data_IF_018194331126
#
_entry.id   IF_018194331126
#
_cell.length_a   1.000
_cell.length_b   1.000
_cell.length_c   1.000
_cell.angle_alpha   90.00
_cell.angle_beta   90.00
_cell.angle_gamma   90.00
#
_symmetry.space_group_name_H-M   'P 1'
#
loop_
_entity.id
_entity.type
_entity.pdbx_description
1 polymer ?
#
# COMPACT_ATOMS: atom_id res chain seq x y z
N UNK A 1 -18.53 -4.72 35.53
CA UNK A 1 -17.47 -4.18 34.72
C UNK A 1 -16.54 -5.59 34.08
N UNK A 2 -17.21 -6.92 34.76
CA UNK A 2 -16.37 -8.00 33.84
C UNK A 2 -16.47 -8.15 32.41
N UNK A 3 -17.98 -7.63 31.64
CA UNK A 3 -18.63 -7.57 30.67
C UNK A 3 -18.16 -6.36 29.90
N UNK A 4 -18.17 -5.30 30.43
CA UNK A 4 -17.62 -4.46 29.27
C UNK A 4 -15.96 -3.88 28.87
N UNK A 5 -15.39 -4.72 30.03
CA UNK A 5 -13.98 -5.22 29.85
C UNK A 5 -13.74 -6.07 28.51
N UNK A 6 -14.74 -7.51 28.56
CA UNK A 6 -14.08 -8.32 27.38
C UNK A 6 -14.70 -7.67 26.27
N UNK A 7 -16.03 -7.07 25.80
CA UNK A 7 -16.26 -6.23 25.01
C UNK A 7 -15.17 -5.29 24.80
N UNK A 8 -14.70 -4.92 25.35
CA UNK A 8 -13.52 -3.46 24.44
C UNK A 8 -12.35 -4.70 24.54
N UNK A 9 -11.68 -5.80 24.54
CA UNK A 9 -11.49 -6.71 24.56
C UNK A 9 -11.48 -7.18 22.86
N UNK A 10 -12.35 -7.42 22.84
CA UNK A 10 -12.80 -8.10 21.54
C UNK A 10 -13.20 -6.86 20.49
N UNK A 11 -13.51 -6.15 20.54
CA UNK A 11 -13.46 -4.78 19.35
C UNK A 11 -12.22 -4.29 18.99
N UNK A 12 -10.91 -4.39 20.17
CA UNK A 12 -9.28 -3.61 20.13
C UNK A 12 -9.31 -4.79 18.93
N UNK A 13 -9.91 -6.18 19.43
CA UNK A 13 -8.62 -7.60 18.47
C UNK A 13 -9.36 -7.28 17.13
N UNK A 14 -10.68 -7.38 17.00
CA UNK A 14 -11.28 -6.90 15.41
C UNK A 14 -10.68 -6.23 14.55
N UNK A 15 -10.68 -4.70 15.55
CA UNK A 15 -9.83 -3.37 14.98
C UNK A 15 -8.73 -4.05 14.25
N UNK A 16 -7.39 -4.40 14.83
CA UNK A 16 -6.11 -4.93 14.35
C UNK A 16 -6.13 -6.27 13.39
N UNK A 17 -7.11 -6.70 13.34
CA UNK A 17 -7.05 -8.11 12.42
C UNK A 17 -7.33 -7.19 11.06
N UNK A 18 -8.33 -6.54 10.91
CA UNK A 18 -8.93 -5.31 9.52
C UNK A 18 -7.83 -4.83 9.44
N UNK A 19 -6.93 -4.53 10.03
CA UNK A 19 -5.35 -3.52 9.71
C UNK A 19 -4.56 -3.90 9.44
N UNK A 20 -4.62 -5.41 9.84
CA UNK A 20 -2.91 -6.31 9.47
C UNK A 20 -3.93 -7.38 8.22
N UNK A 21 -4.98 -7.68 8.20
CA UNK A 21 -5.43 -8.46 6.64
C UNK A 21 -5.34 -7.31 5.95
N UNK A 22 -5.86 -5.98 5.77
CA UNK A 22 -5.69 -4.93 4.96
C UNK A 22 -3.95 -4.10 4.54
N UNK A 23 -3.05 -4.66 5.17
CA UNK A 23 -2.07 -4.00 4.86
C UNK A 23 -1.20 -5.27 4.38
N UNK A 24 -1.76 -6.32 4.81
CA UNK A 24 -1.27 -7.56 3.88
C UNK A 24 -1.29 -8.13 2.97
N UNK A 25 -2.77 -8.07 2.31
CA UNK A 25 -3.30 -7.69 0.88
C UNK A 25 -2.38 -6.76 0.37
N UNK A 26 -2.22 -5.61 0.72
CA UNK A 26 -1.96 -4.10 0.19
C UNK A 26 -0.56 -4.79 -0.53
N UNK A 27 0.34 -5.31 0.58
CA UNK A 27 1.83 -5.67 0.28
C UNK A 27 1.87 -6.58 -0.69
N UNK A 28 0.97 -7.64 -0.66
CA UNK A 28 0.64 -8.54 -1.96
C UNK A 28 0.63 -8.12 -3.35
N UNK A 29 -0.18 -6.85 -3.14
CA UNK A 29 -1.14 -6.24 -4.43
C UNK A 29 0.07 -5.43 -4.90
N UNK A 30 1.25 -4.92 -4.24
CA UNK A 30 1.96 -3.70 -4.24
C UNK A 30 3.34 -4.81 -5.25
N UNK A 31 3.33 -5.97 -4.08
CA UNK A 31 4.47 -7.15 -4.30
C UNK A 31 4.18 -7.71 -5.92
N UNK A 32 3.20 -8.17 -6.20
CA UNK A 32 3.20 -8.80 -7.53
C UNK A 32 2.98 -7.81 -8.29
N UNK A 33 2.61 -6.45 -8.24
CA UNK A 33 2.22 -5.53 -9.61
C UNK A 33 3.77 -5.30 -9.88
N UNK A 34 4.83 -4.99 -8.84
CA UNK A 34 6.27 -5.00 -9.07
C UNK A 34 7.26 -6.19 -9.65
N UNK A 35 7.19 -6.95 -9.02
CA UNK A 35 7.38 -8.44 -9.57
C UNK A 35 6.92 -8.56 -11.71
N UNK A 36 5.70 -8.08 -11.56
CA UNK A 36 5.53 -8.30 -12.77
C UNK A 36 6.41 -7.25 -14.15
N UNK A 37 6.45 -6.11 -13.38
CA UNK A 37 7.08 -4.59 -14.22
C UNK A 37 8.04 -4.26 -14.27
N UNK A 38 9.12 -4.37 -13.28
CA UNK A 38 10.31 -4.07 -13.19
C UNK A 38 11.43 -4.82 -13.76
N UNK A 39 10.87 -6.59 -13.82
CA UNK A 39 11.93 -7.48 -14.60
C UNK A 39 11.90 -6.78 -16.25
N UNK A 40 10.60 -6.24 -16.49
CA UNK A 40 10.56 -5.51 -17.72
C UNK A 40 11.17 -4.57 -18.29
N UNK A 41 11.94 -3.58 -17.37
CA UNK A 41 12.54 -2.38 -17.94
C UNK A 41 13.93 -2.20 -17.26
N UNK A 42 14.37 -3.40 -16.48
CA UNK A 42 15.70 -2.96 -15.60
C UNK A 42 15.83 -4.91 -15.75
N UNK A 43 16.90 -4.90 -14.40
CA UNK A 43 17.61 -6.16 -14.04
C UNK A 43 17.04 -6.69 -13.15
N UNK A 44 15.56 -6.30 -12.47
CA UNK A 44 15.46 -6.57 -11.01
C UNK A 44 14.70 -8.06 -10.95
N UNK A 45 15.07 -9.12 -10.31
CA UNK A 45 14.95 -10.33 -9.76
C UNK A 45 13.27 -10.13 -9.67
N UNK A 46 12.57 -11.49 -9.97
CA UNK A 46 11.51 -11.28 -8.58
C UNK A 46 11.16 -10.96 -7.13
N UNK A 47 12.44 -11.76 -6.76
CA UNK A 47 12.53 -12.08 -4.86
C UNK A 47 13.07 -10.45 -4.33
N UNK A 48 13.76 -10.00 -5.24
CA UNK A 48 13.95 -8.70 -4.85
C UNK A 48 12.89 -7.68 -4.80
N UNK A 49 11.91 -7.96 -5.90
CA UNK A 49 10.86 -6.98 -5.97
C UNK A 49 10.01 -6.97 -4.44
N UNK A 50 9.60 -8.64 -4.03
CA UNK A 50 9.29 -8.60 -3.08
C UNK A 50 9.97 -7.98 -1.34
N UNK A 51 11.37 -8.07 -1.70
CA UNK A 51 11.85 -6.96 -0.51
C UNK A 51 11.62 -5.63 -0.67
N UNK A 52 11.51 -4.96 -1.79
CA UNK A 52 11.54 -3.78 -2.13
C UNK A 52 10.16 -3.09 -1.86
N UNK A 53 9.25 -4.41 -2.10
CA UNK A 53 7.60 -3.72 -1.89
C UNK A 53 7.39 -3.73 0.23
N UNK A 54 8.27 -4.07 0.60
CA UNK A 54 8.16 -3.93 2.13
C UNK A 54 7.98 -2.73 2.11
N UNK A 55 9.37 -2.21 2.34
CA UNK A 55 9.39 -0.63 2.71
C UNK A 55 8.35 0.71 1.99
N UNK A 56 8.12 -0.26 0.50
CA UNK A 56 7.23 0.98 -0.41
C UNK A 56 5.79 0.87 0.69
N UNK A 57 5.12 -0.71 0.98
CA UNK A 57 4.13 -1.16 1.47
C UNK A 57 3.93 -0.38 3.31
N UNK A 58 5.33 0.09 3.77
CA UNK A 58 5.13 0.23 5.17
C UNK A 58 5.13 2.12 4.95
N UNK A 59 5.67 2.82 3.98
CA UNK A 59 5.65 3.87 3.61
C UNK A 59 4.27 4.29 3.37
N UNK A 60 3.43 4.07 2.45
CA UNK A 60 1.99 3.91 1.67
C UNK A 60 1.28 4.21 2.61
N UNK A 61 1.12 2.64 3.44
CA UNK A 61 0.46 3.12 4.71
C UNK A 61 0.06 4.36 5.41
N UNK A 62 1.79 4.32 5.91
CA UNK A 62 1.90 5.15 7.71
C UNK A 62 1.55 6.91 6.70
N UNK A 63 2.33 7.06 5.52
CA UNK A 63 1.68 8.40 4.98
C UNK A 63 0.92 8.94 4.42
N UNK A 64 0.35 7.48 4.01
CA UNK A 64 -0.88 7.84 2.50
C UNK A 64 -2.02 7.43 3.65
N UNK A 65 -2.35 5.96 3.71
CA UNK A 65 -3.48 5.63 4.38
C UNK A 65 -3.62 5.87 5.50
N UNK A 66 -2.91 6.42 6.64
CA UNK A 66 -3.30 6.78 7.80
C UNK A 66 -3.45 8.75 7.88
N UNK A 67 -3.12 9.25 6.89
CA UNK A 67 -2.97 10.44 7.01
C UNK A 67 -3.36 11.25 5.97
N UNK A 68 -3.46 10.84 4.56
CA UNK A 68 -3.97 11.74 3.49
C UNK A 68 -5.64 10.80 3.25
N UNK A 69 -5.40 9.62 3.03
CA UNK A 69 -6.69 9.51 3.15
C UNK A 69 -7.73 9.51 3.45
N UNK A 70 -8.13 10.26 5.19
CA UNK A 70 -8.90 10.45 5.77
C UNK A 70 -9.15 12.13 5.48
N UNK A 71 -8.30 12.94 4.79
CA UNK A 71 -8.28 14.41 4.71
C UNK A 71 -8.63 14.39 3.18
N UNK A 72 -7.89 13.94 2.01
CA UNK A 72 -7.49 14.21 0.86
C UNK A 72 -8.55 13.15 0.34
N UNK A 73 -9.06 11.52 0.81
CA UNK A 73 -9.77 10.95 -0.33
C UNK A 73 -8.72 9.92 -1.26
N UNK A 74 -9.23 9.10 -1.19
CA UNK A 74 -8.56 8.18 -2.42
C UNK A 74 -8.06 8.62 -3.47
N UNK A 75 -8.61 9.38 -4.68
CA UNK A 75 -8.24 9.77 -5.50
C UNK A 75 -6.88 10.52 -5.72
N UNK A 76 -6.35 11.25 -4.19
CA UNK A 76 -5.05 11.64 -3.56
C UNK A 76 -4.38 11.13 -3.43
N UNK A 77 -4.60 10.15 -2.36
CA UNK A 77 -4.02 9.38 -1.72
C UNK A 77 -3.36 8.30 -2.62
N UNK A 78 -3.98 7.87 -4.07
CA UNK A 78 -3.87 6.57 -5.46
C UNK A 78 -2.40 7.69 -5.79
N UNK A 79 -2.56 9.38 -6.02
CA UNK A 79 -1.99 10.06 -7.17
C UNK A 79 -0.21 10.14 -5.89
N UNK A 80 -0.46 10.02 -4.45
CA UNK A 80 0.41 10.40 -3.65
C UNK A 80 1.22 8.97 -3.77
N UNK A 81 0.61 7.78 -3.95
CA UNK A 81 1.31 6.77 -3.64
C UNK A 81 2.14 6.05 -4.53
N UNK A 82 1.60 6.99 -6.11
CA UNK A 82 2.58 6.50 -6.80
C UNK A 82 3.62 7.25 -7.03
N UNK A 83 3.93 8.52 -6.64
CA UNK A 83 4.79 9.54 -6.56
C UNK A 83 5.95 9.20 -5.04
N UNK A 84 5.40 8.62 -3.78
CA UNK A 84 6.50 8.23 -3.33
C UNK A 84 6.67 6.91 -3.92
N UNK A 85 6.09 5.85 -4.28
CA UNK A 85 6.55 4.39 -5.16
C UNK A 85 7.64 4.94 -5.80
N UNK A 86 7.38 5.79 -6.74
CA UNK A 86 8.78 5.80 -7.93
C UNK A 86 9.44 7.06 -7.36
N UNK A 87 9.57 7.72 -5.83
CA UNK A 87 10.37 8.20 -5.15
C UNK A 87 11.29 7.06 -4.65
N UNK A 88 10.97 5.54 -3.69
CA UNK A 88 11.36 4.73 -3.13
C UNK A 88 11.74 3.97 -4.52
N UNK A 89 11.78 3.88 -5.18
CA UNK A 89 11.90 2.74 -6.40
C UNK A 89 13.19 2.99 -7.02
N UNK A 90 13.20 4.62 -7.38
CA UNK A 90 14.58 5.59 -7.21
C UNK A 90 15.51 5.36 -6.72
N UNK A 91 15.13 5.50 -5.46
CA UNK A 91 16.16 5.83 -4.01
C UNK A 91 16.71 4.34 -4.02
N UNK A 92 16.02 3.24 -4.62
CA UNK A 92 16.56 1.76 -4.52
C UNK A 92 17.85 1.23 -5.05
N UNK A 93 18.13 2.24 -6.25
CA UNK A 93 19.14 2.31 -7.31
C UNK A 93 20.68 2.24 -6.69
N UNK A 94 19.91 3.55 -5.59
CA UNK A 94 21.35 4.07 -4.79
C UNK A 94 22.10 3.04 -3.95
N UNK A 95 21.17 2.35 -3.22
CA UNK A 95 21.16 1.58 -1.95
C UNK A 95 21.64 0.23 -2.71
N UNK A 96 21.12 0.15 -3.76
CA UNK A 96 21.48 -1.72 -4.73
C UNK A 96 22.17 -1.37 -5.75
N UNK A 97 23.17 -0.74 -5.71
CA UNK A 97 23.99 -0.67 -7.36
C UNK A 97 24.33 -1.37 -8.12
N UNK A 98 24.06 -2.88 -8.29
CA UNK A 98 24.10 -3.71 -8.95
C UNK A 98 22.46 -3.80 -9.65
N UNK A 99 21.31 -2.91 -8.96
CA UNK A 99 20.18 -2.84 -9.56
C UNK A 99 20.12 -1.76 -10.66
N UNK A 100 19.95 -1.78 -11.97
CA UNK A 100 19.50 -0.98 -12.96
C UNK A 100 17.87 -0.90 -13.33
N UNK A 101 17.29 -0.16 -13.99
CA UNK A 101 16.00 0.17 -14.27
C UNK A 101 15.97 1.82 -14.88
N UNK A 102 15.00 1.46 -16.32
CA UNK A 102 15.17 2.77 -16.52
C UNK A 102 13.85 3.58 -16.11
N UNK A 103 14.22 4.89 -16.32
CA UNK A 103 12.80 6.33 -15.94
C UNK A 103 11.66 5.47 -16.39
N UNK A 104 11.72 4.63 -17.51
CA UNK A 104 10.15 4.85 -18.00
C UNK A 104 9.60 3.41 -16.94
N UNK A 105 10.61 2.88 -16.52
CA UNK A 105 10.30 1.52 -15.89
C UNK A 105 9.42 1.74 -14.50
N UNK A 106 10.78 2.85 -13.97
CA UNK A 106 10.16 3.27 -12.80
C UNK A 106 8.64 4.16 -12.49
N UNK A 107 8.29 5.34 -13.75
CA UNK A 107 6.97 5.56 -13.77
C UNK A 107 5.62 4.87 -14.30
N UNK A 108 6.01 3.74 -14.97
CA UNK A 108 5.11 2.99 -15.53
C UNK A 108 4.61 1.80 -14.04
N UNK A 109 5.52 1.44 -12.96
CA UNK A 109 5.36 0.49 -12.29
C UNK A 109 4.55 1.63 -10.95
N UNK A 110 5.43 2.91 -10.75
CA UNK A 110 4.64 3.52 -10.30
C UNK A 110 3.09 3.86 -10.24
N UNK A 111 2.89 4.21 -11.26
CA UNK A 111 1.77 4.56 -11.49
C UNK A 111 0.84 3.31 -11.38
N UNK A 112 1.24 2.22 -11.69
CA UNK A 112 0.54 0.43 -12.07
C UNK A 112 0.30 0.70 -10.27
N UNK A 113 0.85 0.80 -9.53
CA UNK A 113 1.16 0.68 -7.83
C UNK A 113 -0.39 1.81 -7.70
N UNK A 114 -0.05 3.00 -8.04
CA UNK A 114 -1.04 4.10 -7.68
C UNK A 114 -2.60 3.83 -8.18
N UNK A 115 -2.54 3.34 -9.27
CA UNK A 115 -4.24 2.65 -10.19
C UNK A 115 -4.60 1.33 -9.61
N UNK A 116 -3.92 0.40 -8.79
CA UNK A 116 -4.06 -0.63 -7.76
C UNK A 116 -4.43 -0.67 -6.55
N UNK A 117 -3.99 0.84 -6.35
CA UNK A 117 -4.12 1.34 -4.60
C UNK A 117 -5.98 1.88 -4.74
N UNK A 118 -6.16 2.60 -5.99
CA UNK A 118 -7.82 3.11 -5.96
C UNK A 118 -8.18 2.15 -6.06
N UNK A 119 -8.20 1.26 -6.86
CA UNK A 119 -9.31 -0.22 -6.76
C UNK A 119 -9.28 -0.67 -5.19
N UNK A 120 -8.15 -1.06 -4.75
CA UNK A 120 -7.81 -1.92 -3.68
C UNK A 120 -8.75 -1.21 -2.21
N UNK A 121 -8.62 0.29 -2.49
CA UNK A 121 -9.35 1.22 -1.20
C UNK A 121 -10.59 0.97 -1.80
N UNK A 122 -11.78 0.88 -2.74
CA UNK A 122 -13.13 0.64 -3.16
C UNK A 122 -13.23 -0.43 -2.80
N UNK A 123 -12.67 -1.48 -3.50
CA UNK A 123 -12.70 -3.13 -3.01
C UNK A 123 -12.91 -3.34 -1.62
N UNK A 124 -12.32 -2.90 -0.51
CA UNK A 124 -12.03 -2.56 1.44
C UNK A 124 -13.95 -1.94 1.63
N UNK A 125 -13.77 -1.25 0.87
CA UNK A 125 -15.12 -0.51 1.34
C UNK A 125 -16.48 -1.51 0.78
N UNK A 126 -16.10 -2.18 -0.30
CA UNK A 126 -17.54 -3.16 -0.86
C UNK A 126 -17.29 -4.04 -0.37
N UNK A 127 -16.37 -4.68 0.40
CA UNK A 127 -16.55 -5.63 1.32
C UNK A 127 -15.99 -5.73 3.11
N UNK A 128 -16.74 -4.23 3.17
CA UNK A 128 -16.67 -3.89 4.78
C UNK A 128 -15.36 -4.60 5.13
N UNK A 129 -14.59 -4.33 4.64
CA UNK A 129 -13.19 -4.43 5.48
C UNK A 129 -12.45 -3.92 5.86
N UNK A 130 -13.04 -2.34 5.80
CA UNK A 130 -12.54 -1.48 6.62
C UNK A 130 -14.07 -1.14 7.04
N UNK A 131 -13.89 -1.16 8.56
CA UNK A 131 -15.20 0.45 9.00
C UNK A 131 -14.33 1.65 8.85
N UNK A 132 -15.13 2.15 7.97
CA UNK A 132 -14.77 3.74 7.92
C UNK A 132 -14.87 4.03 9.44
N UNK A 133 -13.50 4.97 10.17
CA UNK A 133 -13.57 5.48 11.66
C UNK A 133 -14.91 6.86 10.78
N UNK A 134 -15.87 6.64 11.25
CA UNK A 134 -17.32 7.11 11.26
C UNK A 134 -17.63 7.34 9.73
N UNK A 135 -19.38 7.31 10.60
CA UNK A 135 -20.80 7.34 9.42
C UNK A 135 -21.08 8.34 9.45
N UNK A 136 -19.92 9.43 8.14
CA UNK A 136 -19.67 10.85 7.87
C UNK A 136 -19.42 10.91 6.62
N UNK A 137 -19.99 9.92 5.66
CA UNK A 137 -20.44 10.43 4.23
C UNK A 137 -21.65 9.30 3.87
N UNK A 138 -22.76 10.04 4.37
CA UNK A 138 -23.46 10.08 3.29
C UNK A 138 -23.84 10.91 2.50
#
# INVERSE_FOLDING_TARGET
>A
MYYAANSAAEWREKDIRHHLLSLLIKYFLIALTLALLLPLFGNYGVEMTFIIAVPITLVLYSLSDLKVLPLAGNRNTSILNSLLTSLIIWASLYVLPDLTLSWFGILISSLAVGINEWFFHRWLLRNGIVLLVNNKLK
#
